data_IF_132503667295
#
_entry.id   IF_132503667295
#
_cell.length_a   1.000
_cell.length_b   1.000
_cell.length_c   1.000
_cell.angle_alpha   90.00
_cell.angle_beta   90.00
_cell.angle_gamma   90.00
#
_symmetry.space_group_name_H-M   'P 1'
#
loop_
_entity.id
_entity.type
_entity.pdbx_description
1 polymer ?
#
# COMPACT_ATOMS: atom_id res chain seq x y z
N UNK A 1 19.81 -3.90 -0.61
CA UNK A 1 18.20 -3.17 -0.01
C UNK A 1 18.07 -4.12 1.51
N UNK A 2 17.91 -2.93 2.12
CA UNK A 2 17.08 -3.28 3.74
C UNK A 2 15.80 -3.76 3.79
N UNK A 3 15.69 -5.21 3.74
CA UNK A 3 14.42 -5.97 3.37
C UNK A 3 13.22 -5.66 4.21
N UNK A 4 14.04 -5.15 5.70
CA UNK A 4 12.95 -4.75 6.24
C UNK A 4 11.71 -3.29 6.30
N UNK A 5 12.51 -2.66 5.31
CA UNK A 5 11.92 -1.24 4.69
C UNK A 5 11.06 -1.27 4.11
N UNK A 6 11.37 -2.24 2.98
CA UNK A 6 10.38 -3.01 1.60
C UNK A 6 9.08 -3.57 3.13
N UNK A 7 9.30 -4.28 3.43
CA UNK A 7 7.86 -4.76 4.32
C UNK A 7 7.32 -3.98 4.76
N UNK A 8 8.00 -3.11 5.72
CA UNK A 8 6.96 -1.78 6.21
C UNK A 8 6.21 -1.35 5.10
N UNK A 9 7.18 -0.43 3.94
CA UNK A 9 6.39 -0.04 3.38
C UNK A 9 5.25 -0.09 2.96
N UNK A 10 5.32 -1.95 2.34
CA UNK A 10 4.49 -2.61 1.85
C UNK A 10 2.82 -3.02 2.71
N UNK A 11 3.23 -2.92 4.10
CA UNK A 11 2.42 -3.31 4.87
C UNK A 11 1.61 -1.91 5.34
N UNK A 12 2.14 -0.87 5.14
CA UNK A 12 1.47 0.59 5.55
C UNK A 12 0.41 1.15 4.37
N UNK A 13 1.16 0.62 3.13
CA UNK A 13 0.24 0.94 2.03
C UNK A 13 -0.63 0.28 1.55
N UNK A 14 -0.36 -1.56 2.15
CA UNK A 14 -1.66 -2.22 1.48
C UNK A 14 -2.83 -1.76 2.58
N UNK A 15 -2.06 -1.78 4.04
CA UNK A 15 -3.40 -1.29 5.29
C UNK A 15 -4.27 -0.09 4.88
N UNK A 16 -3.68 0.66 4.55
CA UNK A 16 -4.24 2.14 3.99
C UNK A 16 -4.89 2.23 2.68
N UNK A 17 -3.84 1.24 1.85
CA UNK A 17 -5.14 1.19 0.49
C UNK A 17 -6.61 0.23 0.64
N UNK A 18 -6.24 -0.31 1.71
CA UNK A 18 -7.62 -1.43 1.93
C UNK A 18 -8.80 -0.54 2.89
N UNK A 19 -7.95 0.38 3.50
CA UNK A 19 -8.89 0.92 4.49
C UNK A 19 -9.38 2.42 3.83
N UNK A 20 -8.85 2.93 2.53
CA UNK A 20 -9.82 3.98 1.90
C UNK A 20 -10.77 3.13 1.77
N UNK A 21 -11.23 1.97 0.74
CA UNK A 21 -12.41 1.93 0.38
C UNK A 21 -13.67 2.37 1.40
N UNK A 22 -13.47 1.75 2.94
CA UNK A 22 -14.11 2.10 3.75
C UNK A 22 -14.61 3.40 4.57
N UNK A 23 -13.80 4.64 4.11
CA UNK A 23 -13.68 5.94 4.00
C UNK A 23 -15.04 6.28 3.06
N UNK A 24 -14.96 5.44 1.74
CA UNK A 24 -15.74 6.40 0.77
C UNK A 24 -17.47 5.21 0.90
N UNK A 25 -17.44 4.89 2.22
CA UNK A 25 -18.73 4.18 2.31
C UNK A 25 -19.39 3.39 2.00
N UNK A 26 -18.59 2.57 1.55
CA UNK A 26 -18.44 1.16 0.90
C UNK A 26 -18.15 0.11 2.34
N UNK A 27 -19.39 -0.31 3.05
CA UNK A 27 -19.50 -0.82 4.19
C UNK A 27 -19.53 -2.90 4.37
N UNK A 28 -19.20 -2.97 2.60
CA UNK A 28 -19.01 -4.13 2.22
C UNK A 28 -17.31 -4.35 2.74
N UNK A 29 -16.76 -5.50 3.53
CA UNK A 29 -15.55 -5.80 4.00
C UNK A 29 -14.95 -6.62 2.76
N UNK A 30 -15.93 -7.57 1.81
CA UNK A 30 -15.96 -8.01 0.36
C UNK A 30 -16.41 -7.44 -0.87
N UNK A 31 -16.61 -6.02 -0.64
CA UNK A 31 -16.64 -5.43 -1.92
C UNK A 31 -15.53 -5.58 -2.73
N UNK A 32 -15.53 -5.56 -4.14
CA UNK A 32 -14.54 -5.49 -4.94
C UNK A 32 -13.68 -4.05 -4.75
N UNK A 33 -14.14 -3.06 -4.35
CA UNK A 33 -13.04 -1.76 -3.98
C UNK A 33 -12.54 -1.93 -3.05
N UNK A 34 -12.69 -2.98 -1.89
CA UNK A 34 -11.92 -3.39 -1.29
C UNK A 34 -10.28 -4.49 -1.46
N UNK A 35 -10.89 -5.09 -2.43
CA UNK A 35 -9.82 -5.94 -3.79
C UNK A 35 -9.16 -4.80 -4.38
N UNK A 36 -9.65 -4.11 -4.75
CA UNK A 36 -8.70 -2.92 -6.22
C UNK A 36 -8.30 -2.19 -5.35
N UNK A 37 -8.49 -1.53 -3.57
CA UNK A 37 -7.85 -0.58 -2.99
C UNK A 37 -6.52 -1.04 -2.84
N UNK A 38 -7.07 -2.26 -2.00
CA UNK A 38 -5.49 -2.91 -1.33
C UNK A 38 -4.43 -3.62 -2.44
N UNK A 39 -4.76 -3.81 -3.43
CA UNK A 39 -3.94 -4.33 -4.66
C UNK A 39 -3.15 -2.46 -5.25
N UNK A 40 -4.14 -1.74 -5.46
CA UNK A 40 -3.70 -0.76 -5.91
C UNK A 40 -2.66 0.08 -4.68
N UNK A 41 -3.33 0.05 -3.19
CA UNK A 41 -2.24 0.17 -2.20
C UNK A 41 -0.99 -0.12 -2.62
N UNK A 42 -0.64 -1.75 -2.65
CA UNK A 42 0.31 -2.32 -2.47
C UNK A 42 1.76 -1.91 -3.69
N UNK A 43 0.36 -1.69 -4.84
CA UNK A 43 1.56 -1.19 -5.90
C UNK A 43 2.07 -0.16 -5.39
N UNK A 44 0.91 0.71 -5.38
CA UNK A 44 1.78 2.75 -5.03
C UNK A 44 2.84 1.94 -3.74
N UNK A 45 2.59 1.14 -2.51
CA UNK A 45 3.56 1.10 -1.54
C UNK A 45 5.11 0.77 -2.22
N UNK A 46 5.07 -0.13 -3.20
CA UNK A 46 6.14 -0.69 -3.80
C UNK A 46 7.04 0.20 -4.64
N UNK A 47 5.98 0.87 -5.57
CA UNK A 47 6.49 2.45 -6.03
C UNK A 47 7.04 3.84 -5.05
N UNK A 48 6.71 3.38 -4.17
CA UNK A 48 7.21 4.11 -3.35
C UNK A 48 8.68 3.98 -2.72
N UNK A 49 8.22 2.58 -1.84
CA UNK A 49 9.56 2.05 -1.50
C UNK A 49 10.73 1.83 -2.80
N UNK A 50 10.64 1.85 -3.86
CA UNK A 50 11.18 1.67 -4.91
C UNK A 50 11.68 3.67 -5.14
N UNK A 51 11.22 4.33 -5.24
CA UNK A 51 11.62 5.49 -4.72
C UNK A 51 12.62 6.06 -3.55
N UNK A 52 12.49 5.72 -2.48
CA UNK A 52 12.59 5.93 -1.41
C UNK A 52 14.15 5.13 -1.34
N UNK A 53 14.11 3.87 -1.69
CA UNK A 53 15.77 3.02 -2.14
C UNK A 53 16.48 3.79 -3.10
N UNK A 54 15.75 4.47 -4.48
CA UNK A 54 16.91 5.31 -5.12
C UNK A 54 17.37 6.22 -4.81
N UNK A 55 16.53 7.26 -3.49
CA UNK A 55 16.99 8.27 -3.06
C UNK A 55 18.22 8.02 -1.79
N UNK A 56 18.48 6.63 -1.42
CA UNK A 56 19.04 6.09 -0.52
C UNK A 56 20.81 5.83 -0.69
N UNK A 57 21.20 6.08 -2.00
CA UNK A 57 22.37 6.14 -2.37
C UNK A 57 23.37 7.53 -2.05
N UNK A 58 22.81 8.23 -0.84
CA UNK A 58 23.46 9.44 -0.58
C UNK A 58 23.81 8.99 0.80
#
# INVERSE_FOLDING_TARGET
>A
MNKTVLYICMSIFAGIGGYIPTLLGDTSWMSGWGILGSTIGGIVGVLVARKLSSGSDI
#
